data_IF_627913564232
#
_entry.id   IF_627913564232
#
_cell.length_a   1.000
_cell.length_b   1.000
_cell.length_c   1.000
_cell.angle_alpha   90.00
_cell.angle_beta   90.00
_cell.angle_gamma   90.00
#
_symmetry.space_group_name_H-M   'P 1'
#
loop_
_entity.id
_entity.type
_entity.pdbx_description
1 polymer ?
#
# COMPACT_ATOMS: atom_id res chain seq x y z
N UNK A 1 -14.29 -1.35 -15.81
CA UNK A 1 -14.64 -2.70 -15.75
C UNK A 1 -13.56 -3.75 -16.14
N UNK A 2 -12.59 -3.54 -16.78
CA UNK A 2 -11.02 -4.26 -16.43
C UNK A 2 -10.69 -4.26 -15.05
N UNK A 3 -11.18 -3.26 -14.60
CA UNK A 3 -10.75 -2.13 -13.05
C UNK A 3 -11.42 -3.55 -12.29
N UNK A 4 -12.46 -4.11 -12.66
CA UNK A 4 -13.22 -4.69 -11.09
C UNK A 4 -12.19 -6.06 -10.73
N UNK A 5 -11.60 -6.87 -11.96
CA UNK A 5 -10.37 -7.79 -11.59
C UNK A 5 -9.55 -7.40 -10.81
N UNK A 6 -9.01 -6.08 -11.22
CA UNK A 6 -7.50 -5.47 -10.29
C UNK A 6 -7.97 -5.04 -9.01
N UNK A 7 -9.22 -4.90 -8.95
CA UNK A 7 -10.12 -3.68 -7.75
C UNK A 7 -10.08 -5.16 -6.88
N UNK A 8 -10.81 -6.40 -7.51
CA UNK A 8 -11.06 -7.20 -6.67
C UNK A 8 -9.72 -7.81 -6.00
N UNK A 9 -8.47 -8.12 -6.52
CA UNK A 9 -7.22 -8.22 -6.42
C UNK A 9 -6.76 -7.93 -5.63
N UNK A 10 -6.88 -6.84 -5.09
CA UNK A 10 -6.02 -5.84 -4.41
C UNK A 10 -7.02 -5.91 -3.31
N UNK A 11 -8.13 -6.22 -3.41
CA UNK A 11 -9.01 -5.96 -2.26
C UNK A 11 -8.73 -7.25 -1.77
N UNK A 12 -8.57 -8.36 -2.16
CA UNK A 12 -8.12 -9.86 -1.67
C UNK A 12 -6.94 -10.11 -1.20
N UNK A 13 -5.62 -9.09 -1.28
CA UNK A 13 -5.00 -9.29 -1.16
C UNK A 13 -4.52 -8.58 0.37
N UNK A 14 -5.49 -7.36 0.43
CA UNK A 14 -5.52 -7.09 1.64
C UNK A 14 -6.33 -7.26 2.58
N UNK A 15 -7.34 -8.35 2.16
CA UNK A 15 -7.82 -8.96 2.99
C UNK A 15 -6.98 -10.65 3.38
N UNK A 16 -6.37 -11.01 3.22
CA UNK A 16 -5.52 -12.18 3.23
C UNK A 16 -4.42 -11.37 4.43
N UNK A 17 -3.64 -10.58 3.93
CA UNK A 17 -3.10 -10.04 4.99
C UNK A 17 -3.50 -9.51 6.32
N UNK A 18 -4.76 -9.20 6.18
CA UNK A 18 -5.44 -8.81 8.11
C UNK A 18 -5.55 -10.55 8.35
N UNK A 19 -5.54 -11.41 7.72
CA UNK A 19 -6.11 -12.99 8.07
C UNK A 19 -5.02 -13.53 8.75
N UNK A 20 -3.90 -13.20 8.11
CA UNK A 20 -2.55 -13.49 7.96
C UNK A 20 -1.69 -12.92 9.48
N UNK A 21 -2.48 -11.63 9.88
CA UNK A 21 -2.07 -10.99 11.04
C UNK A 21 -0.61 -10.35 10.60
N UNK A 22 -0.71 -10.35 8.90
CA UNK A 22 0.44 -9.47 8.18
C UNK A 22 0.02 -7.91 7.99
N UNK A 23 -1.04 -7.32 8.43
CA UNK A 23 -1.03 -5.82 7.90
C UNK A 23 -1.47 -4.87 9.14
N UNK A 24 -0.52 -3.96 9.30
CA UNK A 24 -0.18 -2.86 10.95
C UNK A 24 -0.48 -1.36 10.23
N UNK A 25 -1.29 -0.89 11.09
CA UNK A 25 -1.92 0.57 10.93
C UNK A 25 -1.34 1.47 12.28
N UNK A 26 -0.98 2.83 12.18
CA UNK A 26 -1.40 3.69 13.21
C UNK A 26 0.31 3.02 14.14
N UNK A 27 -0.12 3.37 15.06
CA UNK A 27 1.53 3.16 16.09
C UNK A 27 1.94 1.42 16.04
N UNK A 28 1.07 0.67 15.57
CA UNK A 28 1.67 -0.86 15.38
C UNK A 28 2.52 -0.85 13.85
N UNK A 29 1.55 -0.06 12.89
CA UNK A 29 3.13 0.37 12.37
C UNK A 29 4.34 1.03 12.47
N UNK A 30 4.56 1.67 12.96
CA UNK A 30 5.50 2.35 13.29
C UNK A 30 6.08 1.35 14.06
N UNK A 31 6.02 0.52 14.78
CA UNK A 31 7.01 0.26 16.06
C UNK A 31 7.32 -1.44 14.94
N UNK A 32 6.62 -1.67 14.23
CA UNK A 32 7.65 -2.71 12.91
C UNK A 32 8.22 -2.07 11.86
N UNK A 33 8.07 -0.72 11.51
CA UNK A 33 8.54 -0.58 10.41
C UNK A 33 10.09 0.02 11.29
N UNK A 34 9.98 0.34 12.84
CA UNK A 34 11.39 0.89 13.71
C UNK A 34 11.91 -0.61 13.64
N UNK A 35 11.57 -1.87 13.50
CA UNK A 35 12.27 -3.15 13.96
C UNK A 35 12.46 -3.51 12.66
N UNK A 36 12.38 -2.88 11.43
CA UNK A 36 12.53 -3.56 9.98
C UNK A 36 11.63 -4.49 9.49
N UNK A 37 10.16 -4.67 10.40
CA UNK A 37 9.57 -6.13 9.69
C UNK A 37 8.59 -5.47 8.59
N UNK A 38 8.51 -4.11 8.12
CA UNK A 38 7.60 -3.99 7.13
C UNK A 38 8.69 -4.48 5.99
N UNK A 39 8.00 -4.66 4.84
CA UNK A 39 8.07 -4.82 3.61
C UNK A 39 6.91 -3.80 2.18
N UNK A 40 6.26 -3.45 2.71
CA UNK A 40 5.80 -1.94 1.98
C UNK A 40 4.50 -1.55 2.91
N UNK A 41 4.80 -0.29 2.19
CA UNK A 41 4.48 0.79 3.03
C UNK A 41 3.07 1.11 1.84
N UNK A 42 1.81 1.24 2.31
CA UNK A 42 0.62 1.91 1.17
C UNK A 42 -0.04 2.90 2.06
N UNK A 43 0.37 4.17 0.77
CA UNK A 43 -0.09 5.59 1.67
C UNK A 43 -1.66 5.82 0.88
N UNK A 44 -2.48 5.69 1.57
CA UNK A 44 -3.70 6.22 1.08
C UNK A 44 -3.73 7.45 0.31
N UNK A 45 -4.79 7.67 -0.64
CA UNK A 45 -5.10 8.97 -0.68
C UNK A 45 -5.11 10.05 0.01
N UNK A 46 -4.96 9.91 1.31
CA UNK A 46 -5.84 10.87 2.66
C UNK A 46 -4.17 11.55 3.28
N UNK A 47 -3.11 10.84 2.86
CA UNK A 47 -1.95 11.13 2.91
C UNK A 47 -1.31 11.80 2.64
N UNK A 48 -0.82 13.10 3.73
CA UNK A 48 -0.70 14.36 3.34
C UNK A 48 0.85 13.88 2.37
N UNK A 49 1.20 14.83 1.34
CA UNK A 49 2.29 14.25 0.65
C UNK A 49 3.95 14.66 1.76
N UNK A 50 3.70 15.43 2.37
CA UNK A 50 4.38 15.76 3.17
C UNK A 50 4.89 14.54 4.11
N UNK A 51 3.87 14.57 4.57
CA UNK A 51 4.13 13.09 5.98
C UNK A 51 4.45 11.88 4.86
N UNK A 52 4.39 11.72 3.77
CA UNK A 52 4.67 10.78 2.90
C UNK A 52 6.17 10.39 3.10
N UNK A 53 6.91 12.04 2.29
CA UNK A 53 8.37 12.59 2.21
C UNK A 53 8.71 12.15 3.44
N UNK A 54 8.24 12.22 4.57
CA UNK A 54 8.64 12.39 5.74
C UNK A 54 9.21 10.66 6.37
N UNK A 55 8.02 9.96 6.06
CA UNK A 55 7.81 8.74 6.24
C UNK A 55 9.42 7.95 5.42
N UNK A 56 9.17 8.18 3.94
CA UNK A 56 10.35 7.41 3.31
C UNK A 56 11.90 8.09 3.89
N UNK A 57 11.99 9.30 3.90
CA UNK A 57 13.17 10.03 4.32
C UNK A 57 13.99 9.10 5.54
N UNK A 58 12.82 8.90 6.23
CA UNK A 58 13.07 8.27 7.82
C UNK A 58 13.76 6.93 7.70
N UNK A 59 13.08 5.73 6.78
CA UNK A 59 13.03 4.56 6.84
C UNK A 59 13.93 4.14 5.11
N UNK A 60 14.74 5.53 5.13
CA UNK A 60 15.29 5.69 3.29
C UNK A 60 16.61 4.35 3.16
N UNK A 61 17.13 3.79 4.83
CA UNK A 61 18.06 2.72 4.44
C UNK A 61 17.77 1.17 4.31
N UNK A 62 16.65 1.20 4.63
CA UNK A 62 16.09 -0.52 4.47
C UNK A 62 15.53 -1.03 3.76
N UNK A 63 16.56 -1.62 2.80
CA UNK A 63 16.53 -2.02 1.32
C UNK A 63 15.01 -3.05 1.08
N UNK A 64 15.04 -3.41 2.02
CA UNK A 64 13.69 -4.25 2.08
C UNK A 64 12.20 -3.83 2.30
N UNK A 65 12.12 -2.25 1.83
CA UNK A 65 11.46 -1.68 2.60
C UNK A 65 10.85 -0.79 1.15
N UNK A 66 9.73 -1.02 0.61
CA UNK A 66 8.71 -0.44 -0.52
C UNK A 66 8.16 0.72 0.10
N UNK A 67 7.62 1.36 -0.57
CA UNK A 67 6.35 2.71 -0.45
C UNK A 67 5.99 2.66 -2.33
N UNK A 68 4.50 3.12 -1.48
CA UNK A 68 4.04 3.50 -3.00
C UNK A 68 2.58 3.78 -2.61
N UNK A 69 2.20 4.98 -3.22
CA UNK A 69 0.55 6.26 -2.88
C UNK A 69 -0.51 5.27 -3.69
N UNK A 70 -1.15 4.68 -3.40
CA UNK A 70 -2.28 4.14 -3.98
C UNK A 70 -3.40 5.65 -4.43
N UNK A 71 -3.38 5.81 -5.58
CA UNK A 71 -4.42 6.32 -6.23
C UNK A 71 -6.03 6.44 -6.33
N UNK A 72 -5.79 5.10 -6.89
CA UNK A 72 -7.48 4.47 -6.83
C UNK A 72 -8.36 4.78 -6.02
N UNK A 73 -9.87 4.43 -6.69
CA UNK A 73 -10.97 4.76 -5.94
C UNK A 73 -11.54 3.66 -4.53
N UNK A 74 -10.66 2.74 -4.72
CA UNK A 74 -11.06 1.87 -3.21
C UNK A 74 -10.60 2.53 -2.39
N UNK A 75 -11.61 2.65 -0.81
CA UNK A 75 -11.13 2.70 0.09
C UNK A 75 -10.66 1.71 1.00
N UNK A 76 -8.86 2.15 0.88
CA UNK A 76 -8.16 0.59 1.05
C UNK A 76 -8.45 0.98 2.77
N UNK A 77 -8.62 2.23 3.45
CA UNK A 77 -8.78 2.05 4.89
C UNK A 77 -9.57 1.34 5.58
N UNK A 78 -10.80 1.55 4.34
CA UNK A 78 -12.40 1.03 5.10
C UNK A 78 -12.24 -0.72 4.80
N UNK A 79 -11.56 -1.30 3.37
CA UNK A 79 -11.30 -2.85 3.44
C UNK A 79 -10.53 -3.07 4.91
N UNK A 80 -9.13 -2.46 5.07
CA UNK A 80 -8.55 -2.81 6.10
C UNK A 80 -9.16 -2.92 7.70
N UNK A 81 -10.21 -1.96 7.68
CA UNK A 81 -11.13 -2.32 8.98
C UNK A 81 -10.88 -0.70 10.06
N UNK A 82 -10.29 0.26 8.85
CA UNK A 82 -9.90 1.25 9.91
C UNK A 82 -10.30 2.50 9.47
N UNK A 83 -11.50 3.68 10.51
CA UNK A 83 -11.52 4.62 9.51
C UNK A 83 -10.97 5.81 9.53
N UNK A 84 -10.00 5.76 9.99
CA UNK A 84 -9.18 7.04 9.21
C UNK A 84 -7.35 6.41 9.71
N UNK A 85 -6.78 6.00 8.87
CA UNK A 85 -5.35 6.09 8.51
C UNK A 85 -4.87 6.37 7.16
N UNK A 86 -3.78 6.62 7.14
CA UNK A 86 -3.20 7.36 5.80
C UNK A 86 -2.01 6.43 5.39
N UNK A 87 -1.55 5.49 5.84
CA UNK A 87 -0.37 4.52 5.95
C UNK A 87 -1.00 2.81 6.28
N UNK A 88 -1.07 2.00 5.08
CA UNK A 88 -1.04 0.63 5.37
C UNK A 88 0.33 -0.17 5.38
N UNK A 89 0.45 -0.88 6.46
CA UNK A 89 1.78 -1.30 6.18
C UNK A 89 1.85 -3.29 6.10
N UNK A 90 2.61 -3.92 5.14
CA UNK A 90 2.23 -5.19 4.81
C UNK A 90 3.85 -5.91 5.30
N UNK A 91 4.01 -7.13 6.12
CA UNK A 91 4.89 -7.36 6.25
C UNK A 91 5.09 -8.62 5.67
N UNK A 92 4.30 -8.88 5.27
CA UNK A 92 4.28 -10.62 4.45
C UNK A 92 5.24 -10.42 3.11
N UNK A 93 6.43 -10.69 2.88
CA UNK A 93 6.56 -10.65 1.51
C UNK A 93 6.02 -11.21 0.27
N UNK A 94 5.38 -12.03 0.38
CA UNK A 94 4.38 -12.40 -0.94
C UNK A 94 3.38 -11.30 -1.14
N UNK A 95 2.44 -11.18 0.19
CA UNK A 95 1.33 -10.33 -0.57
C UNK A 95 1.97 -9.20 -0.51
N UNK A 96 3.08 -8.47 0.20
CA UNK A 96 3.67 -7.02 -0.23
C UNK A 96 4.08 -6.78 -1.84
N UNK A 97 4.42 -7.98 -2.29
CA UNK A 97 5.22 -7.98 -3.89
C UNK A 97 3.85 -8.15 -4.64
N UNK A 98 2.53 -8.69 -4.32
CA UNK A 98 1.67 -8.86 -4.89
C UNK A 98 0.83 -7.47 -4.90
N UNK A 99 0.27 -6.77 -3.94
CA UNK A 99 0.09 -5.50 -3.47
C UNK A 99 0.50 -4.49 -4.32
N UNK A 100 2.13 -4.61 -4.08
CA UNK A 100 2.79 -3.59 -4.96
C UNK A 100 2.86 -3.46 -6.57
N UNK A 101 2.93 -5.17 -7.03
CA UNK A 101 2.41 -5.38 -8.15
C UNK A 101 1.13 -4.69 -9.43
N UNK A 102 -0.06 -5.12 -8.45
CA UNK A 102 -1.04 -4.62 -8.49
C UNK A 102 -1.18 -3.36 -9.07
N UNK A 103 -0.56 -2.41 -7.76
CA UNK A 103 -0.57 -1.02 -7.73
C UNK A 103 -0.30 -0.51 -8.73
N UNK A 104 0.86 -1.03 -9.23
CA UNK A 104 1.93 -0.27 -10.37
C UNK A 104 1.69 -0.98 -12.19
N UNK A 105 0.38 -1.71 -11.94
CA UNK A 105 0.00 -2.49 -13.07
C UNK A 105 -1.20 -1.13 -13.31
N UNK A 106 -2.08 -1.06 -12.45
CA UNK A 106 -3.27 0.29 -12.67
C UNK A 106 -2.42 1.64 -12.93
N UNK A 107 -1.13 1.98 -12.30
CA UNK A 107 -0.42 2.99 -12.55
C UNK A 107 0.45 2.97 -14.05
N UNK A 108 0.78 1.93 -14.96
CA UNK A 108 1.00 1.76 -15.99
C UNK A 108 0.27 1.83 -17.19
N UNK A 109 -0.79 1.44 -16.59
CA UNK A 109 -2.24 1.48 -17.53
C UNK A 109 -2.72 3.01 -17.80
N UNK A 110 -2.65 3.78 -16.88
CA UNK A 110 -3.05 4.98 -16.55
C UNK A 110 -2.19 5.89 -17.78
N UNK A 111 -0.90 5.26 -17.62
CA UNK A 111 0.33 6.11 -18.13
C UNK A 111 0.34 5.86 -19.51
N UNK A 112 0.15 4.01 -19.80
CA UNK A 112 0.05 4.04 -21.22
C UNK A 112 -1.26 5.08 -21.78
N UNK A 113 -2.44 4.89 -21.09
CA UNK A 113 -3.34 5.78 -21.48
C UNK A 113 -3.34 7.14 -21.94
N UNK A 114 -2.37 7.89 -21.21
CA UNK A 114 -2.43 9.51 -21.53
C UNK A 114 -1.51 8.83 -22.63
N UNK A 115 -0.09 8.45 -22.50
CA UNK A 115 0.31 8.40 -24.09
C UNK A 115 -0.07 8.38 -24.99
N UNK A 116 -0.86 7.56 -25.05
CA UNK A 116 -1.86 7.55 -26.48
C UNK A 116 -2.38 8.87 -27.28
N UNK A 117 -2.49 9.35 -26.46
CA UNK A 117 -3.69 10.89 -26.92
C UNK A 117 -1.80 11.79 -26.86
#
# INVERSE_FOLDING_TARGET
MENEQEVNRLKAYIGFAQKKRALYVGRKLEERLTRGRIRLVVFTPTCLEKNEEKRKNHFKDNEDLFFIRYQGNLPLNLIAGYEKVSAIGISDPHLAKAILETIKEEENEEDKHVEKK
#
